data_IF_882658377625
#
_entry.id   IF_882658377625
#
_cell.length_a   1.000
_cell.length_b   1.000
_cell.length_c   1.000
_cell.angle_alpha   90.00
_cell.angle_beta   90.00
_cell.angle_gamma   90.00
#
_symmetry.space_group_name_H-M   'P 1'
#
loop_
_entity.id
_entity.type
_entity.pdbx_description
1 polymer ?
#
# COMPACT_ATOMS: atom_id res chain seq x y z
N UNK A 1 24.01 -9.96 -25.76
CA UNK A 1 22.96 -10.90 -25.19
C UNK A 1 22.92 -11.15 -23.72
N UNK A 2 22.37 -10.29 -23.39
CA UNK A 2 22.37 -10.10 -21.71
C UNK A 2 21.31 -11.62 -21.33
N UNK A 3 21.63 -12.31 -20.65
CA UNK A 3 20.75 -13.61 -20.02
C UNK A 3 19.32 -13.22 -19.51
N UNK A 4 18.65 -13.60 -19.39
CA UNK A 4 16.74 -13.01 -19.43
C UNK A 4 16.76 -13.32 -17.66
N UNK A 5 17.70 -14.05 -17.02
CA UNK A 5 17.83 -14.33 -15.76
C UNK A 5 18.51 -13.15 -14.98
N UNK A 6 19.26 -12.39 -15.48
CA UNK A 6 19.67 -11.55 -14.76
C UNK A 6 19.28 -10.35 -14.50
N UNK A 7 17.92 -10.10 -15.45
CA UNK A 7 17.31 -8.78 -15.46
C UNK A 7 16.38 -8.95 -14.62
N UNK A 8 15.49 -10.38 -14.54
CA UNK A 8 14.39 -10.80 -13.36
C UNK A 8 14.89 -10.29 -12.03
N UNK A 9 15.69 -10.87 -11.44
CA UNK A 9 16.77 -10.81 -10.44
C UNK A 9 16.96 -8.97 -9.53
N UNK A 10 17.59 -8.32 -10.78
CA UNK A 10 17.63 -7.06 -10.52
C UNK A 10 16.02 -6.09 -10.68
N UNK A 11 15.07 -6.69 -11.16
CA UNK A 11 13.90 -5.79 -10.44
C UNK A 11 13.55 -5.76 -9.33
N UNK A 12 13.77 -7.17 -9.13
CA UNK A 12 13.36 -7.77 -6.99
C UNK A 12 14.08 -6.97 -6.06
N UNK A 13 15.33 -6.96 -6.49
CA UNK A 13 16.25 -6.03 -6.15
C UNK A 13 15.93 -4.50 -6.28
N UNK A 14 15.38 -3.88 -7.23
CA UNK A 14 15.16 -2.62 -6.90
C UNK A 14 13.85 -2.04 -6.27
N UNK A 15 12.86 -2.96 -5.97
CA UNK A 15 11.70 -3.00 -5.02
C UNK A 15 12.15 -2.55 -3.76
N UNK A 16 13.38 -3.01 -3.28
CA UNK A 16 13.76 -3.58 -2.18
C UNK A 16 15.16 -2.56 -1.17
N UNK A 17 15.61 -1.79 -1.99
CA UNK A 17 16.87 -1.16 -1.03
C UNK A 17 16.58 -0.02 -0.50
N UNK A 18 15.44 -0.41 0.48
CA UNK A 18 15.35 0.94 1.85
C UNK A 18 14.50 0.27 3.33
N UNK A 19 15.86 0.13 3.92
CA UNK A 19 15.59 0.53 5.32
C UNK A 19 17.01 0.22 6.36
N UNK A 20 18.11 1.25 6.30
CA UNK A 20 19.21 1.18 6.72
C UNK A 20 19.10 2.43 7.64
N UNK A 21 19.00 2.60 8.54
CA UNK A 21 18.89 3.54 10.17
C UNK A 21 17.92 3.48 10.54
N UNK A 22 17.22 3.21 11.63
CA UNK A 22 16.93 3.32 13.05
C UNK A 22 16.49 1.98 13.72
N UNK A 23 17.60 1.71 14.65
CA UNK A 23 17.71 0.83 15.95
C UNK A 23 16.53 1.11 16.45
N UNK A 24 15.08 1.18 16.39
CA UNK A 24 13.89 1.03 17.63
C UNK A 24 14.13 -0.22 18.61
N UNK A 25 14.43 0.59 19.43
CA UNK A 25 14.93 -0.79 20.90
C UNK A 25 13.19 -1.02 21.23
N UNK A 26 13.36 -2.65 20.84
CA UNK A 26 12.16 -3.41 21.50
C UNK A 26 12.06 -3.39 22.83
N UNK A 27 10.96 -3.03 23.09
CA UNK A 27 10.42 -2.94 24.32
C UNK A 27 9.26 -4.56 23.99
N UNK A 28 9.57 -5.60 25.31
CA UNK A 28 8.79 -6.70 25.03
C UNK A 28 7.28 -6.44 25.11
N UNK A 29 6.35 -6.75 24.05
CA UNK A 29 5.29 -6.35 24.16
C UNK A 29 4.79 -7.30 25.11
N UNK A 30 4.16 -6.62 26.22
CA UNK A 30 2.72 -7.57 27.51
C UNK A 30 1.60 -7.93 26.27
N UNK A 31 1.68 -9.09 25.78
CA UNK A 31 0.49 -9.94 25.05
C UNK A 31 -1.00 -9.56 25.78
N UNK A 32 -1.52 -8.76 25.64
CA UNK A 32 -3.34 -8.54 26.06
C UNK A 32 -3.71 -9.57 24.94
N UNK A 33 -4.70 -10.08 25.30
CA UNK A 33 -5.94 -11.49 24.75
C UNK A 33 -6.98 -10.24 23.97
N UNK A 34 -6.94 -9.72 22.95
CA UNK A 34 -8.47 -8.72 22.95
C UNK A 34 -8.39 -8.44 21.21
N UNK A 35 -8.78 -9.44 20.84
CA UNK A 35 -9.53 -9.17 19.21
C UNK A 35 -10.63 -8.06 19.10
N UNK A 36 -10.21 -6.93 17.82
CA UNK A 36 -11.22 -5.77 17.91
C UNK A 36 -12.59 -6.64 17.03
N UNK A 37 -13.89 -6.06 17.57
CA UNK A 37 -14.50 -6.22 16.33
C UNK A 37 -15.18 -4.96 16.19
N UNK A 38 -15.35 -4.72 14.58
CA UNK A 38 -15.62 -3.34 14.02
C UNK A 38 -16.76 -2.80 14.39
N UNK A 39 -17.24 -1.59 15.05
CA UNK A 39 -18.46 -1.16 15.21
C UNK A 39 -19.14 -0.58 14.19
N UNK A 40 -20.64 -0.30 14.30
CA UNK A 40 -21.45 0.09 13.71
C UNK A 40 -21.36 1.85 13.18
N UNK A 41 -20.56 2.32 14.20
CA UNK A 41 -19.80 3.94 13.75
C UNK A 41 -18.79 4.27 13.56
N UNK A 42 -17.80 2.77 12.89
CA UNK A 42 -16.53 3.24 12.28
C UNK A 42 -15.35 3.99 13.37
N UNK A 43 -15.77 4.08 14.91
CA UNK A 43 -14.67 4.49 15.79
C UNK A 43 -13.75 3.82 15.52
N UNK A 44 -12.39 4.33 15.72
CA UNK A 44 -11.14 3.71 16.08
C UNK A 44 -11.53 2.73 17.08
N UNK A 45 -11.86 1.30 17.42
CA UNK A 45 -12.15 1.10 18.62
C UNK A 45 -12.16 -0.71 18.41
N UNK A 46 -10.77 -0.69 18.85
CA UNK A 46 -10.59 -1.70 19.66
C UNK A 46 -10.76 -1.22 21.28
N UNK A 47 -11.29 -2.56 22.39
CA UNK A 47 -12.28 -2.05 23.74
C UNK A 47 -11.57 -0.33 23.90
N UNK A 48 -12.70 0.40 24.47
CA UNK A 48 -12.40 1.64 25.00
C UNK A 48 -11.23 2.04 25.88
N UNK A 49 -10.83 0.42 26.43
CA UNK A 49 -9.55 -0.14 27.79
C UNK A 49 -8.55 -0.31 27.28
N UNK A 50 -8.50 -0.98 25.79
CA UNK A 50 -7.32 -1.35 25.54
C UNK A 50 -5.87 -0.44 25.89
N UNK A 51 -4.73 -0.65 26.11
CA UNK A 51 -3.39 0.17 25.66
C UNK A 51 -3.48 0.43 24.27
N UNK A 52 -2.90 1.66 23.59
CA UNK A 52 -2.50 1.89 22.65
C UNK A 52 -1.49 1.15 21.69
N UNK A 53 -1.08 0.35 22.56
CA UNK A 53 0.36 -0.20 21.76
C UNK A 53 -0.76 -1.34 21.43
N UNK A 54 -1.77 -2.13 22.03
CA UNK A 54 -2.33 -3.44 20.92
C UNK A 54 -3.59 -3.35 20.20
N UNK A 55 -3.76 -1.64 20.05
CA UNK A 55 -5.10 -1.36 19.67
C UNK A 55 -5.26 -1.33 18.18
N UNK A 56 -6.02 -1.45 17.39
CA UNK A 56 -6.27 -1.67 15.95
C UNK A 56 -6.91 0.15 15.44
N UNK A 57 -6.68 0.56 14.92
CA UNK A 57 -7.29 1.45 14.12
C UNK A 57 -7.71 1.13 12.66
N UNK A 58 -9.59 1.98 13.31
CA UNK A 58 -10.71 1.86 11.24
C UNK A 58 -10.40 3.27 11.23
N UNK A 59 -9.72 3.93 10.15
CA UNK A 59 -10.08 5.63 9.71
C UNK A 59 -11.27 5.10 9.56
N UNK A 60 -12.12 6.60 9.93
CA UNK A 60 -14.04 6.50 9.80
C UNK A 60 -14.38 6.59 8.66
N UNK A 61 -13.54 7.34 7.49
CA UNK A 61 -14.00 6.73 6.25
C UNK A 61 -13.84 5.52 5.71
N UNK A 62 -13.78 4.35 6.51
CA UNK A 62 -13.49 3.29 5.94
C UNK A 62 -14.91 2.33 5.97
N UNK A 63 -15.51 1.87 4.98
CA UNK A 63 -16.24 1.24 4.58
C UNK A 63 -17.15 -0.25 5.42
N UNK A 64 -17.49 -0.63 6.25
CA UNK A 64 -17.56 -1.42 7.18
C UNK A 64 -19.28 -2.16 6.66
N UNK A 65 -19.34 -3.22 5.86
CA UNK A 65 -20.45 -3.97 6.08
C UNK A 65 -21.02 -4.88 6.54
N UNK A 66 -21.67 -5.57 7.31
CA UNK A 66 -22.12 -6.65 8.30
C UNK A 66 -21.05 -6.56 9.59
N UNK A 67 -20.76 -5.25 9.93
CA UNK A 67 -19.72 -5.48 11.07
C UNK A 67 -19.25 -6.55 12.09
N UNK A 68 -20.60 -7.28 12.53
CA UNK A 68 -20.87 -8.37 13.33
C UNK A 68 -20.26 -10.00 12.74
N UNK A 69 -20.02 -9.81 11.31
CA UNK A 69 -18.98 -10.82 10.88
C UNK A 69 -17.99 -10.71 10.80
N UNK A 70 -17.64 -9.37 10.72
CA UNK A 70 -16.16 -9.09 10.54
C UNK A 70 -15.01 -8.99 12.09
N UNK A 71 -13.93 -9.94 12.19
CA UNK A 71 -13.10 -9.94 12.92
C UNK A 71 -11.76 -8.92 12.97
N UNK A 72 -11.44 -8.28 13.58
CA UNK A 72 -10.12 -7.31 13.67
C UNK A 72 -9.23 -8.20 14.89
N UNK A 73 -7.88 -8.73 14.64
CA UNK A 73 -6.99 -9.18 15.62
C UNK A 73 -6.12 -7.55 16.18
N UNK A 74 -5.14 -7.77 17.34
CA UNK A 74 -4.48 -6.65 17.90
C UNK A 74 -3.87 -5.72 16.67
N UNK A 75 -3.55 -4.67 17.22
CA UNK A 75 -2.54 -3.54 16.03
C UNK A 75 -3.05 -3.66 14.99
N UNK A 76 -4.54 -3.88 14.15
CA UNK A 76 -4.67 -3.82 12.99
C UNK A 76 -4.74 -2.28 12.73
N UNK A 77 -4.31 -1.77 11.19
CA UNK A 77 -4.25 -0.73 10.67
C UNK A 77 -5.70 -0.52 9.20
N UNK A 78 -6.57 0.11 9.79
CA UNK A 78 -7.97 0.11 8.68
C UNK A 78 -7.66 1.21 7.80
N UNK A 79 -7.02 1.83 6.93
CA UNK A 79 -6.96 3.33 6.27
C UNK A 79 -8.16 3.68 5.30
N UNK A 80 -7.91 5.16 5.34
CA UNK A 80 -9.39 5.89 4.69
C UNK A 80 -9.95 4.67 3.32
N UNK A 81 -10.78 4.67 3.26
CA UNK A 81 -11.44 4.50 2.07
C UNK A 81 -11.88 2.85 2.07
N UNK A 82 -10.90 2.10 2.54
CA UNK A 82 -10.94 0.46 3.20
C UNK A 82 -12.17 0.11 2.92
N UNK A 83 -12.59 -0.91 1.85
CA UNK A 83 -13.58 -1.18 2.37
C UNK A 83 -13.79 -3.03 2.78
N UNK A 84 -14.71 -3.37 4.02
CA UNK A 84 -14.83 -5.00 4.23
C UNK A 84 -15.92 -4.75 4.48
N UNK A 85 -16.21 -6.15 3.56
CA UNK A 85 -17.77 -6.57 2.82
C UNK A 85 -18.27 -8.13 3.21
N UNK A 86 -18.26 -8.21 4.31
CA UNK A 86 -19.08 -9.35 4.97
C UNK A 86 -20.27 -9.73 4.99
N UNK A 87 -21.14 -8.94 3.81
CA UNK A 87 -22.49 -9.18 3.80
C UNK A 87 -22.80 -10.74 3.57
N UNK A 88 -21.55 -11.40 2.82
CA UNK A 88 -22.25 -12.57 2.30
C UNK A 88 -21.75 -13.86 2.99
N UNK A 89 -20.25 -13.40 3.95
CA UNK A 89 -19.28 -14.68 4.28
C UNK A 89 -18.46 -13.45 5.32
N UNK A 90 -17.99 -14.31 6.17
CA UNK A 90 -16.99 -13.39 7.50
C UNK A 90 -15.83 -13.32 6.97
N UNK A 91 -15.27 -12.27 7.43
CA UNK A 91 -13.89 -11.75 7.20
C UNK A 91 -13.23 -11.62 8.65
N UNK A 92 -11.94 -12.33 8.55
CA UNK A 92 -11.33 -12.14 9.43
C UNK A 92 -9.98 -11.57 9.27
N UNK A 93 -9.12 -10.72 9.96
CA UNK A 93 -7.80 -10.30 9.85
C UNK A 93 -7.60 -10.24 11.01
N UNK A 94 -5.84 -11.21 11.06
CA UNK A 94 -5.64 -11.38 12.58
C UNK A 94 -4.66 -10.30 12.52
N UNK A 95 -3.76 -10.19 13.71
CA UNK A 95 -3.08 -9.21 14.26
C UNK A 95 -1.85 -8.86 13.44
N UNK A 96 -1.49 -7.48 14.09
CA UNK A 96 0.02 -6.86 13.07
C UNK A 96 0.08 -7.10 11.57
N UNK A 97 -1.40 -6.75 10.93
CA UNK A 97 -1.81 -6.61 9.81
C UNK A 97 -2.17 -5.40 8.94
N UNK A 98 -2.77 -4.89 8.04
CA UNK A 98 -3.12 -3.49 7.64
C UNK A 98 -3.88 -4.06 6.42
N UNK A 99 -4.65 -2.96 6.87
CA UNK A 99 -5.76 -2.32 5.22
C UNK A 99 -5.51 -1.32 4.77
N UNK A 100 -4.54 -0.93 3.91
CA UNK A 100 -4.52 0.27 3.72
C UNK A 100 -5.19 1.13 2.20
N UNK A 101 -5.26 2.15 2.22
CA UNK A 101 -6.21 3.30 1.62
C UNK A 101 -6.94 2.75 0.56
N UNK A 102 -8.15 2.09 0.47
CA UNK A 102 -9.04 1.74 -0.81
C UNK A 102 -9.03 0.42 -1.36
N UNK A 103 -8.08 -0.47 -0.32
CA UNK A 103 -8.07 -1.76 -0.09
C UNK A 103 -9.10 -2.38 0.28
N UNK A 104 -10.07 -3.34 -0.70
CA UNK A 104 -11.60 -3.77 -0.86
C UNK A 104 -10.91 -5.59 -0.62
N UNK A 105 -11.89 -5.94 0.66
CA UNK A 105 -12.26 -7.31 1.17
C UNK A 105 -13.82 -7.47 0.91
N UNK A 106 -14.21 -8.47 -0.32
CA UNK A 106 -15.26 -8.83 -0.25
C UNK A 106 -15.72 -10.49 -0.02
N UNK A 107 -16.13 -10.79 0.62
CA UNK A 107 -16.32 -11.45 1.34
C UNK A 107 -17.51 -13.03 0.66
N UNK A 108 -16.95 -14.01 0.44
CA UNK A 108 -18.34 -15.03 -0.20
C UNK A 108 -17.47 -16.23 0.12
N UNK A 109 -18.66 -17.06 -0.30
CA UNK A 109 -18.18 -19.00 0.28
C UNK A 109 -18.02 -18.99 1.49
N UNK A 110 -16.96 -19.58 2.31
CA UNK A 110 -16.51 -19.78 3.57
C UNK A 110 -15.96 -18.44 3.91
N UNK A 111 -16.06 -17.67 3.16
CA UNK A 111 -15.62 -16.48 3.82
C UNK A 111 -13.84 -15.62 3.39
N UNK A 112 -13.20 -14.92 3.70
CA UNK A 112 -12.05 -14.56 4.05
C UNK A 112 -10.99 -14.14 5.21
N UNK A 113 -10.10 -15.41 5.25
CA UNK A 113 -9.34 -15.29 6.75
C UNK A 113 -7.81 -14.61 6.05
N UNK A 114 -7.47 -13.36 7.11
CA UNK A 114 -6.14 -13.01 6.54
C UNK A 114 -5.27 -13.65 8.14
N UNK A 115 -4.16 -13.74 7.33
CA UNK A 115 -3.10 -14.35 9.10
C UNK A 115 -2.67 -13.10 9.31
N UNK A 116 -1.66 -13.01 10.58
CA UNK A 116 -0.87 -12.40 10.90
C UNK A 116 0.42 -11.65 10.40
N UNK A 117 0.29 -10.31 10.06
CA UNK A 117 1.37 -9.57 9.42
C UNK A 117 1.04 -10.15 7.67
N UNK A 118 -0.19 -9.26 7.61
CA UNK A 118 -0.10 -9.26 5.72
C UNK A 118 -0.77 -7.71 5.80
N UNK A 119 0.40 -7.53 4.47
CA UNK A 119 0.09 -5.88 3.77
C UNK A 119 -0.83 -6.13 3.24
N UNK A 120 -1.94 -5.51 3.14
CA UNK A 120 -2.36 -5.39 2.05
C UNK A 120 -2.46 -3.86 1.57
N UNK A 121 -1.25 -3.69 0.64
CA UNK A 121 -1.32 -2.27 0.28
C UNK A 121 -2.41 -1.68 -0.75
N UNK A 122 -1.97 -0.33 -1.09
CA UNK A 122 -3.61 0.46 -1.43
C UNK A 122 -3.67 -0.24 -2.63
N UNK A 123 -5.15 0.09 -2.84
CA UNK A 123 -6.26 -0.74 -3.44
C UNK A 123 -6.18 -1.83 -4.32
N UNK A 124 -5.16 -2.56 -3.52
CA UNK A 124 -5.50 -4.79 -3.71
C UNK A 124 -7.31 -5.05 -3.49
N UNK A 125 -7.49 -5.47 -3.95
CA UNK A 125 -8.47 -6.32 -4.32
C UNK A 125 -8.62 -7.73 -3.36
N UNK A 126 -9.54 -8.19 -2.62
CA UNK A 126 -9.57 -9.72 -2.12
C UNK A 126 -11.12 -9.77 -2.62
N UNK A 127 -11.17 -10.82 -2.75
CA UNK A 127 -12.59 -11.20 -3.20
C UNK A 127 -13.15 -12.95 -3.19
N UNK A 128 -14.33 -13.35 -2.46
CA UNK A 128 -14.31 -14.59 -3.31
C UNK A 128 -13.87 -15.69 -1.53
N UNK A 129 -13.81 -16.93 -1.81
CA UNK A 129 -13.22 -17.19 -0.72
C UNK A 129 -12.07 -17.76 -0.57
N UNK A 130 -11.13 -16.55 0.34
CA UNK A 130 -9.16 -16.51 0.24
C UNK A 130 -9.14 -16.88 1.66
N UNK A 131 -7.87 -17.43 1.40
CA UNK A 131 -6.78 -17.61 2.61
C UNK A 131 -5.61 -16.86 2.54
N UNK A 132 -5.28 -15.98 3.12
CA UNK A 132 -4.37 -15.35 2.72
C UNK A 132 -3.05 -15.23 4.53
N UNK A 133 -1.52 -15.99 4.02
CA UNK A 133 -0.81 -15.45 5.35
C UNK A 133 -1.28 -16.37 6.39
N UNK A 134 -2.10 -17.27 6.31
CA UNK A 134 -2.71 -18.66 7.21
C UNK A 134 -2.12 -19.55 7.23
N UNK A 135 -1.60 -20.25 6.35
CA UNK A 135 -0.74 -21.68 5.87
C UNK A 135 0.54 -21.31 5.14
N UNK A 136 1.23 -22.41 5.32
CA UNK A 136 2.20 -22.52 4.82
C UNK A 136 3.48 -22.87 5.80
N UNK A 137 4.72 -23.07 5.56
CA UNK A 137 5.65 -23.29 6.12
C UNK A 137 6.04 -22.34 7.24
N UNK A 138 6.52 -21.99 8.50
CA UNK A 138 7.09 -21.13 9.36
C UNK A 138 8.19 -21.27 9.46
N UNK A 139 9.31 -22.07 8.78
CA UNK A 139 10.40 -22.15 9.12
C UNK A 139 10.81 -21.14 8.57
N UNK A 140 12.75 -21.25 8.90
CA UNK A 140 13.43 -20.65 7.80
C UNK A 140 13.63 -20.52 6.64
N UNK A 141 13.47 -18.94 6.06
CA UNK A 141 13.39 -18.86 4.72
C UNK A 141 14.95 -18.92 3.98
N UNK A 142 15.30 -19.61 3.17
CA UNK A 142 16.74 -19.26 2.82
C UNK A 142 16.36 -18.55 1.02
N UNK A 143 17.45 -17.51 1.12
CA UNK A 143 17.25 -16.60 -0.33
C UNK A 143 17.89 -17.70 -1.05
N UNK A 144 17.58 -17.73 -2.42
CA UNK A 144 18.33 -18.52 -3.35
C UNK A 144 19.15 -17.73 -3.94
N UNK A 145 19.36 -16.67 -3.57
CA UNK A 145 20.30 -15.59 -4.54
C UNK A 145 21.89 -15.82 -3.66
N UNK A 146 21.51 -15.57 -2.28
CA UNK A 146 22.93 -15.03 -1.52
C UNK A 146 22.98 -16.42 -0.62
N UNK A 147 22.08 -17.22 -0.34
CA UNK A 147 21.80 -18.46 0.08
C UNK A 147 22.17 -18.53 1.60
N UNK A 148 21.61 -17.18 2.14
CA UNK A 148 21.71 -16.61 3.27
C UNK A 148 20.24 -17.13 4.12
N UNK A 149 20.55 -17.44 5.23
CA UNK A 149 19.21 -18.32 6.12
C UNK A 149 18.36 -17.09 6.71
N UNK A 150 17.56 -16.84 6.49
CA UNK A 150 16.59 -15.83 7.66
C UNK A 150 15.83 -16.77 8.66
N UNK A 151 16.10 -16.61 9.85
CA UNK A 151 15.19 -16.73 11.17
C UNK A 151 13.96 -16.06 11.25
N UNK A 152 13.05 -16.29 9.68
CA UNK A 152 11.57 -15.59 9.82
C UNK A 152 10.98 -16.32 11.11
N UNK A 153 10.91 -15.70 11.83
CA UNK A 153 10.37 -16.34 13.57
C UNK A 153 8.86 -16.04 13.26
N UNK A 154 8.57 -15.06 12.42
CA UNK A 154 7.21 -14.16 12.04
C UNK A 154 7.10 -13.84 10.31
N UNK A 155 6.24 -15.14 9.97
CA UNK A 155 6.08 -14.97 8.03
C UNK A 155 5.45 -14.04 8.34
N UNK A 156 5.83 -13.04 6.69
CA UNK A 156 5.14 -12.15 6.41
C UNK A 156 4.25 -12.10 5.12
N UNK A 157 3.21 -11.76 4.63
CA UNK A 157 2.78 -12.08 2.76
C UNK A 157 2.08 -10.16 2.74
N UNK A 158 2.89 -10.19 1.45
CA UNK A 158 3.19 -8.76 0.75
C UNK A 158 1.46 -8.53 -0.02
N UNK A 159 0.24 -8.17 -0.45
CA UNK A 159 -0.37 -8.06 -1.43
C UNK A 159 -0.45 -6.44 -1.56
N UNK A 160 0.87 -6.47 -2.85
CA UNK A 160 1.09 -5.01 -3.65
C UNK A 160 0.03 -4.19 -4.50
N UNK A 161 -0.02 -2.51 -4.59
CA UNK A 161 -0.82 -1.98 -4.91
C UNK A 161 -1.01 -2.94 -6.46
N UNK A 162 -3.03 -2.07 -6.46
CA UNK A 162 -3.78 -2.79 -7.15
C UNK A 162 -3.81 -4.09 -7.82
N UNK A 163 -3.20 -5.19 -6.49
CA UNK A 163 -3.51 -6.44 -7.30
C UNK A 163 -4.45 -7.05 -6.73
N UNK A 164 -4.81 -7.96 -7.50
CA UNK A 164 -6.42 -8.95 -7.20
C UNK A 164 -5.71 -10.65 -6.92
N UNK A 165 -6.32 -10.36 -5.57
CA UNK A 165 -6.75 -12.10 -5.27
C UNK A 165 -8.15 -12.53 -5.07
N UNK A 166 -8.54 -13.51 -6.28
CA UNK A 166 -9.96 -14.39 -6.34
C UNK A 166 -9.97 -15.52 -6.19
N UNK A 167 -10.54 -15.48 -4.96
CA UNK A 167 -10.53 -16.95 -4.38
C UNK A 167 -9.45 -17.94 -4.38
N UNK A 168 -8.44 -17.22 -3.93
CA UNK A 168 -7.41 -18.14 -3.57
C UNK A 168 -6.47 -18.60 -2.27
N UNK A 169 -5.66 -19.19 -1.97
CA UNK A 169 -4.99 -19.48 -0.93
C UNK A 169 -3.57 -18.41 -1.30
N UNK A 170 -2.93 -17.85 -0.27
CA UNK A 170 -1.90 -17.33 -0.58
C UNK A 170 -1.12 -17.30 0.58
N UNK A 171 0.07 -18.67 0.57
CA UNK A 171 0.51 -19.01 1.77
C UNK A 171 1.84 -18.15 2.40
N UNK A 172 1.79 -17.92 3.23
CA UNK A 172 3.09 -16.88 4.34
C UNK A 172 4.27 -16.76 3.67
N UNK A 173 4.93 -16.03 3.51
CA UNK A 173 6.20 -15.14 3.16
C UNK A 173 6.25 -15.60 1.62
N UNK A 174 4.92 -14.67 1.40
CA UNK A 174 4.70 -13.93 0.04
C UNK A 174 4.78 -13.02 -0.30
N UNK A 175 4.89 -12.58 -1.76
CA UNK A 175 4.42 -11.47 -2.38
C UNK A 175 3.64 -11.30 -3.94
N UNK A 176 2.46 -11.01 -3.54
CA UNK A 176 1.49 -10.76 -5.00
C UNK A 176 2.12 -9.03 -5.31
N UNK A 177 2.73 -8.99 -6.60
CA UNK A 177 3.15 -7.79 -6.75
C UNK A 177 2.26 -6.83 -7.56
N UNK A 178 2.66 -5.56 -7.73
CA UNK A 178 1.84 -4.69 -8.61
C UNK A 178 1.14 -4.78 -9.48
N UNK A 179 -0.18 -4.60 -9.78
CA UNK A 179 -0.94 -4.71 -11.15
C UNK A 179 -1.39 -6.22 -11.34
N UNK A 180 -1.10 -7.49 -10.50
CA UNK A 180 -0.56 -8.46 -10.45
C UNK A 180 -2.29 -9.53 -10.01
N UNK A 181 -2.52 -10.64 -10.66
CA UNK A 181 -3.52 -11.57 -10.43
C UNK A 181 -3.45 -13.02 -9.55
N UNK A 182 -4.28 -13.34 -8.82
CA UNK A 182 -3.70 -14.50 -8.32
C UNK A 182 -5.97 -15.11 -8.60
N UNK A 183 -5.93 -16.02 -9.51
CA UNK A 183 -7.65 -16.69 -9.84
C UNK A 183 -7.62 -17.61 -8.74
N UNK A 184 -9.11 -18.08 -9.31
CA UNK A 184 -9.50 -18.95 -7.86
C UNK A 184 -8.96 -20.39 -8.37
N UNK A 185 -9.84 -20.69 -7.14
CA UNK A 185 -8.69 -22.11 -6.43
C UNK A 185 -6.97 -22.18 -7.16
N UNK A 186 -6.78 -21.09 -6.85
CA UNK A 186 -4.68 -21.37 -6.95
C UNK A 186 -4.24 -21.39 -5.70
N UNK A 187 -3.18 -21.64 -5.39
CA UNK A 187 -2.50 -21.99 -4.24
C UNK A 187 -0.97 -21.28 -4.55
N UNK A 188 -1.07 -20.41 -4.04
CA UNK A 188 0.41 -19.19 -4.26
C UNK A 188 1.29 -19.95 -2.90
N UNK A 189 2.69 -20.70 -2.89
CA UNK A 189 3.14 -21.07 -2.11
C UNK A 189 4.14 -20.78 -1.36
N UNK A 190 4.33 -20.98 -0.28
CA UNK A 190 5.41 -19.85 0.36
C UNK A 190 6.54 -20.01 -0.51
N UNK A 191 7.48 -18.64 -0.46
CA UNK A 191 8.41 -18.32 -0.99
C UNK A 191 8.42 -17.90 -2.20
N UNK A 192 7.71 -17.71 -2.58
CA UNK A 192 7.00 -17.06 -4.09
C UNK A 192 6.83 -15.70 -4.09
N UNK A 193 6.97 -14.90 -5.17
CA UNK A 193 7.08 -13.69 -5.63
C UNK A 193 6.09 -13.68 -7.26
N UNK A 194 4.59 -13.50 -7.29
CA UNK A 194 4.04 -13.40 -8.21
C UNK A 194 4.69 -11.94 -8.58
N UNK A 195 4.74 -12.15 -10.23
CA UNK A 195 5.65 -10.78 -11.03
C UNK A 195 4.60 -9.84 -10.92
N UNK A 196 5.29 -8.56 -11.51
CA UNK A 196 4.28 -7.31 -11.58
C UNK A 196 3.23 -7.41 -12.68
N UNK A 197 2.12 -7.49 -13.01
CA UNK A 197 1.66 -7.62 -13.80
C UNK A 197 0.52 -8.83 -14.80
N UNK A 198 1.37 -9.79 -13.72
CA UNK A 198 0.89 -11.15 -13.86
C UNK A 198 -0.15 -12.00 -13.62
N UNK A 199 -0.71 -13.06 -14.63
CA UNK A 199 -2.12 -13.27 -14.49
C UNK A 199 -1.75 -14.80 -13.78
N UNK A 200 -2.15 -15.26 -12.60
CA UNK A 200 -1.69 -16.49 -12.01
C UNK A 200 -3.29 -17.39 -11.89
N UNK A 201 -2.93 -18.59 -12.72
CA UNK A 201 -4.63 -19.07 -12.88
C UNK A 201 -4.61 -20.44 -12.72
N UNK A 202 -3.20 -21.27 -12.51
CA UNK A 202 -3.13 -22.53 -12.39
C UNK A 202 -2.03 -22.59 -11.30
N UNK A 203 -2.16 -23.92 -10.38
CA UNK A 203 -0.94 -23.93 -9.15
C UNK A 203 0.53 -24.16 -9.96
N UNK A 204 0.16 -24.73 -11.30
CA UNK A 204 1.73 -25.57 -12.13
C UNK A 204 2.02 -23.38 -12.32
N UNK A 205 1.56 -22.34 -12.79
CA UNK A 205 1.99 -21.07 -12.80
C UNK A 205 2.49 -20.37 -11.31
N UNK A 206 1.84 -21.21 -10.60
CA UNK A 206 1.59 -20.68 -8.78
C UNK A 206 3.47 -20.97 -8.44
N UNK A 207 3.85 -22.36 -9.02
CA UNK A 207 4.77 -22.86 -8.75
C UNK A 207 6.37 -23.07 -9.30
N UNK A 208 6.38 -22.52 -10.89
CA UNK A 208 7.23 -23.04 -11.53
C UNK A 208 7.58 -21.52 -12.11
N UNK A 209 8.87 -21.41 -12.07
CA UNK A 209 9.60 -19.74 -12.10
C UNK A 209 10.09 -20.04 -13.79
N UNK A 210 9.70 -21.30 -13.92
CA UNK A 210 9.85 -21.54 -15.87
C UNK A 210 9.24 -20.68 -16.76
N UNK A 211 7.71 -20.79 -16.16
CA UNK A 211 6.32 -19.74 -16.98
C UNK A 211 6.52 -18.84 -16.90
N UNK A 212 7.70 -17.91 -16.11
CA UNK A 212 7.64 -16.61 -16.02
C UNK A 212 6.71 -15.79 -15.06
N UNK A 213 5.48 -16.49 -14.70
CA UNK A 213 4.64 -15.73 -13.68
C UNK A 213 5.31 -15.50 -12.33
N UNK A 214 6.27 -16.20 -11.94
CA UNK A 214 6.40 -16.34 -10.07
C UNK A 214 7.86 -16.27 -10.43
N UNK A 215 8.22 -16.02 -9.35
CA UNK A 215 9.71 -15.89 -8.58
C UNK A 215 9.66 -16.51 -7.33
N UNK A 216 11.34 -16.87 -6.99
CA UNK A 216 11.81 -17.03 -5.47
C UNK A 216 11.66 -15.50 -4.98
N UNK A 217 10.93 -15.83 -3.07
CA UNK A 217 11.06 -14.84 -2.85
C UNK A 217 12.50 -14.54 -2.32
N UNK A 218 13.16 -13.57 -1.81
CA UNK A 218 14.65 -12.55 -1.40
C UNK A 218 14.62 -11.92 -0.07
N UNK A 219 15.81 -12.29 0.68
CA UNK A 219 15.90 -11.62 1.77
C UNK A 219 15.59 -10.05 1.76
N UNK A 220 15.68 -9.13 0.33
CA UNK A 220 15.33 -8.14 0.74
C UNK A 220 13.77 -7.88 0.35
N UNK A 221 13.26 -8.68 0.05
CA UNK A 221 11.56 -8.63 -0.15
C UNK A 221 10.85 -8.94 1.38
N UNK A 222 11.53 -9.91 2.00
CA UNK A 222 10.85 -9.59 3.96
C UNK A 222 11.98 -8.22 4.91
N UNK A 223 12.91 -7.84 3.86
CA UNK A 223 13.26 -6.42 4.51
C UNK A 223 11.76 -5.43 4.49
N UNK A 224 11.80 -5.18 3.31
CA UNK A 224 10.61 -4.95 2.63
C UNK A 224 9.25 -4.89 3.60
N UNK A 225 8.80 -5.75 3.52
CA UNK A 225 7.43 -6.53 4.31
C UNK A 225 7.78 -5.86 5.92
N UNK A 226 9.37 -6.27 6.65
CA UNK A 226 9.00 -5.90 8.19
C UNK A 226 9.09 -4.76 8.59
N UNK A 227 9.70 -3.45 7.56
CA UNK A 227 9.49 -2.32 7.51
C UNK A 227 8.34 -2.06 7.25
N UNK A 228 7.43 -2.11 6.48
CA UNK A 228 6.07 -2.05 6.59
C UNK A 228 5.03 -2.17 7.55
N UNK A 229 5.31 -3.32 8.13
CA UNK A 229 4.65 -4.29 9.56
C UNK A 229 4.54 -2.94 10.23
N UNK A 230 6.02 -2.42 10.52
CA UNK A 230 6.08 -1.65 12.16
C UNK A 230 5.76 -0.68 11.47
N UNK A 231 5.56 0.51 10.80
CA UNK A 231 5.60 1.37 10.20
C UNK A 231 4.10 1.51 10.71
N UNK A 232 2.98 0.43 10.04
CA UNK A 232 1.33 0.41 10.06
C UNK A 232 1.22 0.08 11.41
N UNK A 233 1.68 -1.23 12.34
CA UNK A 233 1.59 -0.71 14.00
C UNK A 233 1.98 0.93 14.12
N UNK A 234 2.27 1.36 14.35
CA UNK A 234 2.84 2.38 14.54
C UNK A 234 1.62 3.53 14.21
N UNK A 235 1.01 3.45 12.93
CA UNK A 235 0.16 3.92 12.65
C UNK A 235 -1.10 3.50 13.47
N UNK A 236 -1.16 2.37 13.55
CA UNK A 236 -2.50 2.22 14.31
C UNK A 236 -2.16 2.94 16.06
N UNK A 237 -1.06 2.50 16.17
CA UNK A 237 -1.30 3.31 17.45
C UNK A 237 -1.34 4.91 17.98
N UNK A 238 -0.49 5.22 16.59
CA UNK A 238 -0.37 6.73 16.83
C UNK A 238 -2.05 7.05 16.27
N UNK A 239 -2.70 6.91 15.12
CA UNK A 239 -3.76 7.46 15.03
C UNK A 239 -4.79 7.24 16.12
N UNK A 240 -4.73 5.73 16.79
CA UNK A 240 -5.92 5.19 17.94
C UNK A 240 -5.34 6.71 19.33
N UNK A 241 -4.38 7.21 19.03
CA UNK A 241 -4.12 7.83 20.25
C UNK A 241 -4.46 9.56 19.88
N UNK A 242 -4.31 9.85 18.68
CA UNK A 242 -5.39 11.31 18.27
C UNK A 242 -6.67 10.79 18.41
N UNK A 243 -7.05 9.87 17.86
CA UNK A 243 -8.92 9.80 18.19
C UNK A 243 -9.23 10.03 19.42
N UNK A 244 -8.64 9.67 20.33
CA UNK A 244 -8.94 9.24 22.06
C UNK A 244 -8.89 10.58 22.19
N UNK A 245 -7.94 11.31 21.70
CA UNK A 245 -7.70 13.14 22.19
C UNK A 245 -8.59 14.15 21.96
N UNK A 246 -9.19 13.89 20.49
CA UNK A 246 -10.01 14.40 20.12
C UNK A 246 -10.43 13.95 18.74
N UNK A 247 -11.74 13.31 18.38
CA UNK A 247 -11.99 12.61 17.20
C UNK A 247 -11.54 13.46 15.61
N UNK A 248 -11.89 14.97 16.13
CA UNK A 248 -11.16 15.54 15.14
C UNK A 248 -10.08 15.35 14.44
N UNK A 249 -9.28 15.07 15.10
CA UNK A 249 -8.03 14.74 14.37
C UNK A 249 -7.79 13.52 13.53
N UNK A 250 -8.76 12.44 13.96
CA UNK A 250 -8.86 11.73 12.54
C UNK A 250 -10.25 11.48 11.39
N UNK A 251 -10.74 12.80 11.66
CA UNK A 251 -11.75 12.86 10.44
C UNK A 251 -11.35 14.09 9.45
N UNK A 252 -11.97 13.81 8.23
CA UNK A 252 -11.86 14.62 7.19
C UNK A 252 -10.68 15.00 6.51
N UNK A 253 -10.23 16.61 6.74
CA UNK A 253 -9.52 17.09 6.01
C UNK A 253 -8.36 17.45 7.72
N UNK A 254 -6.99 16.83 8.02
CA UNK A 254 -6.28 17.13 8.93
C UNK A 254 -4.85 17.50 8.42
N UNK A 255 -5.12 18.51 7.79
CA UNK A 255 -3.70 18.72 7.21
C UNK A 255 -2.92 20.23 7.49
N UNK A 256 -1.74 20.53 7.47
CA UNK A 256 -0.50 21.47 8.15
C UNK A 256 0.13 21.72 7.01
N UNK A 257 -0.51 22.55 5.81
CA UNK A 257 0.98 23.39 4.70
C UNK A 257 2.30 23.94 5.41
N UNK A 258 3.02 22.92 4.42
CA UNK A 258 4.53 24.07 5.17
C UNK A 258 5.44 23.97 6.36
N UNK A 259 4.78 23.07 7.12
CA UNK A 259 5.44 23.06 8.34
C UNK A 259 6.00 20.94 8.62
N UNK A 260 7.57 20.59 8.61
CA UNK A 260 7.83 19.85 9.02
C UNK A 260 7.55 19.16 10.26
N UNK A 261 6.53 18.20 10.64
CA UNK A 261 6.75 17.80 11.92
C UNK A 261 7.78 16.92 11.94
N UNK A 262 9.08 16.55 12.93
CA UNK A 262 9.33 15.85 13.56
C UNK A 262 9.14 15.59 14.97
N UNK A 263 8.15 14.92 14.67
CA UNK A 263 7.21 14.84 16.45
C UNK A 263 7.72 13.28 16.64
N UNK A 264 9.15 12.94 15.80
CA UNK A 264 9.52 11.48 16.53
C UNK A 264 8.79 10.49 16.49
N UNK A 265 7.28 10.25 16.32
CA UNK A 265 6.31 9.36 16.07
C UNK A 265 5.69 9.42 14.57
N UNK A 266 4.70 8.39 14.59
CA UNK A 266 3.63 8.48 13.57
C UNK A 266 2.35 8.44 14.22
N UNK A 267 0.98 8.96 13.42
CA UNK A 267 1.27 9.42 12.21
C UNK A 267 2.19 10.95 12.30
N UNK A 268 2.97 11.37 11.29
CA UNK A 268 3.12 12.94 11.47
C UNK A 268 2.07 14.02 11.32
N UNK A 269 1.43 14.27 12.28
CA UNK A 269 0.51 15.29 11.96
C UNK A 269 0.73 16.09 12.99
N UNK A 270 0.94 17.49 12.68
CA UNK A 270 1.56 18.17 13.68
C UNK A 270 1.11 19.99 13.58
N UNK A 271 1.49 20.20 14.55
CA UNK A 271 1.13 22.04 14.57
C UNK A 271 -0.14 22.90 14.37
N UNK A 272 0.15 23.72 13.45
CA UNK A 272 -1.81 24.33 12.94
C UNK A 272 -2.48 23.65 12.05
N UNK A 273 -3.05 22.62 12.88
CA UNK A 273 -3.62 21.85 11.43
C UNK A 273 -4.66 22.46 11.23
N UNK A 274 -5.09 22.44 9.84
CA UNK A 274 -6.71 22.95 8.97
C UNK A 274 -7.22 21.81 9.21
N UNK A 275 -8.33 22.20 10.07
CA UNK A 275 -9.87 20.78 10.19
C UNK A 275 -10.65 21.23 9.24
N UNK A 276 -11.38 20.49 8.90
CA UNK A 276 -12.89 21.09 8.06
C UNK A 276 -13.15 19.25 7.90
N UNK A 277 -14.24 19.24 8.59
CA UNK A 277 -15.34 17.85 8.66
C UNK A 277 -15.58 17.30 7.29
N UNK A 278 -15.16 16.66 6.67
CA UNK A 278 -15.54 16.39 4.84
C UNK A 278 -15.28 14.62 5.09
N UNK A 279 -16.08 13.70 5.09
CA UNK A 279 -16.72 12.20 4.68
C UNK A 279 -16.09 11.55 3.33
N UNK A 280 -16.22 12.88 2.09
CA UNK A 280 -15.80 12.39 1.26
C UNK A 280 -14.47 12.26 0.68
N UNK A 281 -13.48 13.00 1.64
CA UNK A 281 -12.12 12.76 1.28
C UNK A 281 -10.98 13.18 2.30
N UNK A 282 -10.25 12.11 2.18
CA UNK A 282 -9.02 12.70 3.37
C UNK A 282 -7.99 13.21 3.30
N UNK A 283 -7.53 14.44 3.52
CA UNK A 283 -6.29 14.67 3.32
C UNK A 283 -5.50 15.45 4.67
N UNK A 284 -4.28 14.34 5.00
CA UNK A 284 -3.68 14.35 5.98
C UNK A 284 -2.23 15.05 5.81
N UNK A 285 -1.62 15.28 7.38
CA UNK A 285 0.11 15.91 7.33
C UNK A 285 0.12 16.59 6.73
N UNK A 286 1.24 17.02 5.73
CA UNK A 286 2.00 18.16 5.66
C UNK A 286 1.75 18.01 3.95
N UNK A 287 0.65 18.75 3.86
CA UNK A 287 0.59 18.76 2.16
C UNK A 287 0.44 20.29 1.55
N UNK A 288 1.29 20.73 1.05
CA UNK A 288 1.18 22.18 0.12
C UNK A 288 0.50 21.95 -0.70
N UNK A 289 -1.07 22.44 -0.74
CA UNK A 289 -1.45 22.89 -1.92
C UNK A 289 -1.44 23.83 -2.62
N UNK A 290 -1.62 23.89 -3.58
CA UNK A 290 -1.17 25.14 -4.66
C UNK A 290 -2.92 25.53 -4.46
N UNK A 291 -4.15 24.52 -4.79
CA UNK A 291 -5.43 25.30 -4.84
C UNK A 291 -6.15 25.26 -3.66
N UNK A 292 -6.74 26.64 -3.54
CA UNK A 292 -7.66 26.69 -2.28
C UNK A 292 -8.54 25.25 -1.88
N UNK A 293 -8.73 25.24 -0.77
CA UNK A 293 -9.62 24.43 -0.21
C UNK A 293 -11.23 23.99 -0.82
N UNK A 294 -11.68 25.54 -1.37
CA UNK A 294 -13.01 26.01 -1.69
C UNK A 294 -12.56 25.50 -3.45
N UNK A 295 -11.42 25.76 -3.96
CA UNK A 295 -11.15 25.38 -5.66
C UNK A 295 -10.89 23.56 -5.72
N UNK A 296 -10.37 23.41 -4.64
CA UNK A 296 -10.20 21.68 -4.61
C UNK A 296 -11.83 21.03 -4.56
N UNK A 297 -12.81 21.63 -3.94
CA UNK A 297 -14.19 20.84 -3.45
C UNK A 297 -14.67 20.69 -4.92
N UNK A 298 -14.57 21.71 -6.18
CA UNK A 298 -14.66 21.35 -7.29
C UNK A 298 -14.07 20.58 -8.32
N UNK A 299 -12.69 19.78 -7.87
CA UNK A 299 -12.27 19.32 -8.68
C UNK A 299 -11.40 18.08 -8.49
N UNK A 300 -12.42 17.77 -7.11
CA UNK A 300 -11.95 16.73 -6.67
C UNK A 300 -13.44 15.35 -6.56
N UNK A 301 -13.02 14.32 -7.31
CA UNK A 301 -13.99 13.09 -6.65
C UNK A 301 -14.56 12.33 -5.40
N UNK A 302 -15.03 11.61 -5.09
CA UNK A 302 -15.23 11.11 -3.81
C UNK A 302 -14.18 10.35 -3.69
N UNK A 303 -13.81 9.92 -2.13
CA UNK A 303 -12.63 8.97 -1.47
C UNK A 303 -11.52 9.03 -2.33
N UNK A 304 -11.34 10.50 -2.21
CA UNK A 304 -9.77 10.52 -2.67
C UNK A 304 -9.29 11.01 -0.58
N UNK A 305 -7.90 9.78 -1.01
CA UNK A 305 -6.69 9.91 0.24
C UNK A 305 -5.24 10.65 -0.35
N UNK A 306 -5.61 11.26 0.33
CA UNK A 306 -3.70 12.29 0.40
C UNK A 306 -3.24 12.36 1.62
N UNK A 307 -2.49 11.25 1.65
CA UNK A 307 -1.40 11.15 3.27
C UNK A 307 -0.38 11.74 3.35
N UNK A 308 0.17 12.37 3.64
CA UNK A 308 2.02 12.83 4.28
C UNK A 308 2.00 12.82 5.03
N UNK A 309 1.52 11.60 6.14
CA UNK A 309 1.70 11.27 7.76
C UNK A 309 2.76 10.95 8.03
N UNK A 310 3.92 10.00 6.69
CA UNK A 310 4.97 9.18 7.41
C UNK A 310 6.15 10.00 6.38
N UNK A 311 6.38 10.64 5.48
CA UNK A 311 7.40 11.05 4.62
C UNK A 311 7.64 12.65 4.80
N UNK A 312 7.90 12.97 3.81
CA UNK A 312 8.49 14.88 3.99
C UNK A 312 7.31 15.30 3.45
N UNK A 313 7.00 16.82 3.08
CA UNK A 313 5.87 17.25 2.77
C UNK A 313 5.86 17.17 1.28
N UNK A 314 4.18 16.93 0.71
CA UNK A 314 3.80 16.81 0.07
C UNK A 314 4.11 18.19 -0.89
N UNK A 315 4.38 18.61 -1.87
CA UNK A 315 4.02 19.34 -2.79
C UNK A 315 3.25 19.50 -4.44
N UNK A 316 1.80 19.78 -4.22
CA UNK A 316 0.75 19.60 -5.22
C UNK A 316 0.35 20.79 -5.49
N UNK A 317 0.86 20.91 -7.08
CA UNK A 317 0.52 21.71 -7.88
C UNK A 317 -1.11 22.25 -8.39
N UNK A 318 -1.33 23.06 -9.17
CA UNK A 318 -2.36 23.39 -9.82
C UNK A 318 -3.64 21.29 -10.76
N UNK A 319 -4.18 21.21 -9.24
CA UNK A 319 -5.29 19.79 -10.42
C UNK A 319 -5.82 20.32 -11.32
N UNK A 320 -5.70 20.12 -12.38
CA UNK A 320 -6.64 20.05 -13.68
C UNK A 320 -7.84 19.55 -13.13
N UNK A 321 -8.16 18.17 -12.69
CA UNK A 321 -9.48 17.40 -12.11
C UNK A 321 -8.82 15.94 -11.46
N UNK A 322 -9.46 15.77 -10.24
CA UNK A 322 -9.37 14.31 -10.15
C UNK A 322 -10.57 13.03 -9.82
N UNK A 323 -10.44 12.00 -10.33
CA UNK A 323 -11.60 11.25 -10.35
C UNK A 323 -11.64 10.44 -8.81
N UNK A 324 -12.75 9.28 -8.68
CA UNK A 324 -13.43 8.76 -7.67
C UNK A 324 -11.37 7.92 -7.24
N UNK A 325 -11.34 7.46 -6.01
CA UNK A 325 -10.40 7.30 -5.53
C UNK A 325 -8.77 7.20 -5.56
N UNK A 326 -8.55 8.36 -6.20
CA UNK A 326 -7.03 8.38 -6.32
C UNK A 326 -6.28 8.52 -4.74
N UNK A 327 -5.55 7.91 -4.71
CA UNK A 327 -4.43 7.60 -3.32
C UNK A 327 -2.99 8.19 -3.44
N UNK A 328 -2.68 9.61 -2.88
CA UNK A 328 -1.33 10.13 -2.48
C UNK A 328 -0.65 9.33 -1.26
N UNK A 329 0.21 8.70 -1.26
CA UNK A 329 0.91 8.13 0.09
C UNK A 329 2.64 8.59 -0.31
N UNK A 330 3.47 8.19 0.69
CA UNK A 330 4.46 8.16 0.12
C UNK A 330 5.65 7.26 1.37
N UNK A 331 6.75 6.58 0.93
CA UNK A 331 7.89 5.66 2.51
C UNK A 331 8.14 6.73 3.14
N UNK A 332 8.27 6.66 4.34
CA UNK A 332 9.13 7.05 5.81
C UNK A 332 10.22 7.96 4.79
N UNK A 333 9.99 9.36 5.37
CA UNK A 333 11.26 10.46 4.89
C UNK A 333 11.24 10.61 3.50
N UNK A 334 10.13 10.21 3.00
CA UNK A 334 10.29 10.66 1.08
C UNK A 334 9.19 11.56 0.86
N UNK A 335 8.76 12.14 -0.12
CA UNK A 335 8.22 13.51 -0.90
C UNK A 335 7.66 12.94 -2.06
N UNK A 336 6.87 14.22 -2.45
CA UNK A 336 5.62 14.04 -3.42
C UNK A 336 6.11 15.17 -4.36
N UNK A 337 6.24 15.50 -5.36
CA UNK A 337 6.38 16.96 -6.01
C UNK A 337 5.80 16.44 -7.66
N UNK A 338 4.63 17.63 -7.33
CA UNK A 338 3.59 17.11 -8.34
C UNK A 338 3.23 18.84 -9.02
N UNK A 339 3.46 18.71 -10.59
CA UNK A 339 3.00 19.67 -11.04
C UNK A 339 1.44 20.67 -11.31
N UNK A 340 2.17 21.60 -12.23
CA UNK A 340 0.45 22.44 -12.85
C UNK A 340 -0.56 21.34 -13.64
N UNK A 341 -1.90 21.46 -13.30
CA UNK A 341 -2.48 20.65 -14.83
C UNK A 341 -2.81 18.94 -14.83
N UNK A 342 -2.16 18.98 -13.63
CA UNK A 342 -2.17 17.15 -13.22
C UNK A 342 -3.58 16.80 -13.77
N UNK A 343 -4.29 15.49 -14.48
CA UNK A 343 -5.10 15.25 -14.25
C UNK A 343 -5.22 13.63 -13.96
N UNK A 344 -6.28 13.39 -12.77
CA UNK A 344 -5.80 11.82 -12.30
C UNK A 344 -7.00 11.06 -12.09
N UNK A 345 -7.33 10.03 -13.36
CA UNK A 345 -8.37 8.88 -13.27
C UNK A 345 -8.27 8.36 -12.68
N UNK A 346 -9.85 7.58 -12.54
CA UNK A 346 -10.23 6.72 -11.09
C UNK A 346 -9.09 5.61 -10.82
N UNK A 347 -9.08 5.53 -9.48
CA UNK A 347 -8.26 4.81 -8.82
C UNK A 347 -6.65 4.80 -9.29
N UNK A 348 -5.83 6.15 -9.66
CA UNK A 348 -4.77 6.39 -9.66
C UNK A 348 -4.08 6.64 -8.48
N UNK A 349 -2.55 6.23 -8.78
CA UNK A 349 -2.30 6.01 -6.93
C UNK A 349 -1.11 6.56 -7.46
N UNK A 350 -0.52 7.62 -6.80
CA UNK A 350 0.64 8.36 -6.66
C UNK A 350 1.48 7.94 -5.09
N UNK A 351 2.30 7.15 -5.42
CA UNK A 351 3.56 6.75 -4.24
C UNK A 351 4.97 7.41 -3.80
N UNK A 352 5.05 8.10 -3.08
CA UNK A 352 6.59 8.98 -2.75
C UNK A 352 7.76 7.69 -2.53
N UNK A 353 8.51 7.82 -2.87
CA UNK A 353 9.83 7.03 -2.76
C UNK A 353 10.91 7.71 -3.82
N UNK A 354 11.86 7.35 -3.41
CA UNK A 354 13.75 7.50 -4.07
C UNK A 354 13.76 6.34 -5.24
N UNK A 355 14.38 6.56 -5.97
CA UNK A 355 14.58 5.86 -6.94
C UNK A 355 15.67 5.00 -6.51
N UNK A 356 16.08 3.71 -6.96
CA UNK A 356 17.13 2.89 -6.68
C UNK A 356 18.19 2.65 -7.66
N UNK A 357 18.99 3.14 -7.62
CA UNK A 357 20.23 3.00 -8.19
C UNK A 357 21.43 2.78 -8.03
N UNK A 358 21.81 1.45 -8.29
CA UNK A 358 22.97 0.65 -8.01
C UNK A 358 22.67 -0.09 -6.89
N UNK A 359 21.31 -0.61 -6.48
CA UNK A 359 20.80 -1.31 -5.23
C UNK A 359 20.81 -0.46 -3.89
N UNK A 360 20.97 0.78 -4.73
CA UNK A 360 20.25 2.08 -3.03
C UNK A 360 19.62 2.70 -3.66
N UNK A 361 18.95 3.19 -2.73
CA UNK A 361 17.45 4.21 -3.08
C UNK A 361 18.20 5.53 -2.66
N UNK A 362 18.90 6.23 -3.78
CA UNK A 362 19.60 7.79 -3.32
C UNK A 362 19.40 8.20 -4.60
N UNK A 363 18.47 7.39 -5.79
CA UNK A 363 18.26 8.52 -6.79
C UNK A 363 16.91 9.43 -6.25
N UNK A 364 16.59 10.33 -7.68
CA UNK A 364 15.21 11.12 -7.65
C UNK A 364 14.01 10.37 -6.81
N UNK A 365 13.35 11.41 -5.81
CA UNK A 365 12.18 11.36 -5.26
C UNK A 365 11.27 11.25 -6.43
N UNK A 366 9.64 10.82 -6.22
CA UNK A 366 8.88 10.51 -6.98
C UNK A 366 8.41 12.19 -7.14
N UNK A 367 8.41 12.77 -8.53
CA UNK A 367 7.86 13.38 -9.16
C UNK A 367 6.96 13.42 -10.46
N UNK A 368 6.22 14.36 -10.73
CA UNK A 368 4.94 14.11 -11.88
C UNK A 368 5.12 16.12 -12.11
N UNK A 369 5.86 16.15 -13.76
CA UNK A 369 5.66 17.68 -14.16
C UNK A 369 4.20 17.95 -14.79
N UNK A 370 4.39 19.18 -15.07
CA UNK A 370 3.38 20.02 -15.91
C UNK A 370 2.10 19.24 -16.90
N UNK A 371 1.19 19.07 -16.53
CA UNK A 371 0.10 18.72 -17.81
C UNK A 371 0.47 17.38 -18.04
N UNK A 372 0.40 16.59 -17.42
CA UNK A 372 0.60 15.03 -17.14
C UNK A 372 -0.57 14.85 -17.03
N UNK A 373 -1.31 13.51 -17.87
CA UNK A 373 -2.52 12.55 -17.55
C UNK A 373 -2.06 11.55 -16.96
N UNK A 374 -2.79 10.93 -15.74
CA UNK A 374 -3.11 9.59 -15.47
C UNK A 374 -4.25 9.11 -15.63
N UNK A 375 -3.97 7.60 -16.39
CA UNK A 375 -5.31 7.29 -16.76
C UNK A 375 -5.91 6.15 -15.72
N UNK A 376 -7.42 5.65 -15.53
CA UNK A 376 -7.54 4.56 -14.77
C UNK A 376 -6.92 3.83 -14.53
N UNK A 377 -6.43 3.44 -12.83
CA UNK A 377 -5.77 2.30 -11.83
C UNK A 377 -4.33 2.61 -12.54
N UNK A 378 -3.98 3.40 -12.59
CA UNK A 378 -2.80 4.03 -12.90
C UNK A 378 -1.78 4.05 -11.97
N UNK A 379 -0.05 3.41 -11.91
CA UNK A 379 0.29 3.50 -10.63
C UNK A 379 2.03 4.84 -11.41
N UNK A 380 2.09 5.50 -10.39
CA UNK A 380 3.22 6.32 -9.98
C UNK A 380 4.59 5.69 -9.02
N UNK A 381 4.98 4.77 -8.77
CA UNK A 381 5.72 5.03 -7.60
C UNK A 381 8.00 4.83 -8.04
N UNK A 382 8.27 5.24 -7.02
CA UNK A 382 9.98 6.09 -7.54
C UNK A 382 10.08 6.07 -8.73
N UNK A 383 9.34 7.51 -8.91
CA UNK A 383 9.55 7.32 -10.84
C UNK A 383 9.36 9.01 -11.05
N UNK A 384 9.51 9.67 -11.91
CA UNK A 384 10.41 10.87 -12.56
C UNK A 384 9.27 11.11 -13.81
N UNK A 385 7.93 11.47 -13.73
CA UNK A 385 7.14 11.92 -15.16
C UNK A 385 7.30 13.83 -15.87
N UNK A 386 8.00 13.17 -17.04
CA UNK A 386 8.04 14.82 -17.59
C UNK A 386 7.20 15.44 -18.04
N UNK A 387 6.90 16.66 -17.94
CA UNK A 387 5.66 17.40 -18.54
C UNK A 387 5.21 17.07 -20.12
N UNK A 388 4.03 16.95 -19.66
CA UNK A 388 2.76 16.59 -21.09
C UNK A 388 3.01 15.12 -21.58
N UNK A 389 3.32 14.65 -20.05
CA UNK A 389 2.93 12.62 -20.67
C UNK A 389 1.77 12.59 -20.26
N UNK A 390 1.76 11.46 -20.36
CA UNK A 390 0.36 10.42 -20.76
C UNK A 390 0.79 9.03 -19.80
N UNK A 391 0.24 7.88 -18.67
CA UNK A 391 -0.29 6.89 -18.85
C UNK A 391 -1.57 6.70 -19.34
N UNK A 392 -1.47 5.30 -19.68
CA UNK A 392 -2.84 4.50 -20.28
C UNK A 392 -3.49 4.04 -18.68
N UNK A 393 -4.71 3.47 -19.02
CA UNK A 393 -5.41 2.57 -18.35
C UNK A 393 -4.58 1.39 -17.86
N UNK A 394 -4.53 1.07 -16.82
CA UNK A 394 -4.07 -0.17 -15.56
C UNK A 394 -2.24 -0.04 -15.76
N UNK A 395 -1.86 0.77 -16.00
CA UNK A 395 0.11 1.32 -16.49
C UNK A 395 0.44 1.27 -15.21
N UNK A 396 1.88 1.22 -14.96
CA UNK A 396 2.57 1.91 -13.74
C UNK A 396 4.14 2.11 -14.44
N UNK A 397 4.53 2.95 -14.20
CA UNK A 397 5.86 3.84 -13.90
C UNK A 397 6.61 3.41 -12.78
N UNK A 398 7.45 2.71 -13.02
CA UNK A 398 8.01 2.41 -11.61
C UNK A 398 9.77 2.32 -11.74
N UNK A 399 10.53 3.21 -10.49
CA UNK A 399 11.41 3.33 -10.83
C UNK A 399 12.65 3.89 -11.60
N UNK A 400 11.48 5.08 -12.47
CA UNK A 400 11.83 4.93 -13.62
C UNK A 400 12.04 6.75 -13.60
N UNK A 401 12.83 7.42 -15.32
CA UNK A 401 13.00 8.75 -15.54
C UNK A 401 11.92 8.68 -16.58
N UNK A 402 10.41 9.37 -17.06
CA UNK A 402 10.04 9.40 -17.94
C UNK A 402 10.47 10.73 -18.88
N UNK A 403 10.70 10.69 -19.61
CA UNK A 403 10.85 11.97 -20.68
C UNK A 403 10.06 12.95 -20.75
N UNK A 404 9.66 13.68 -20.91
CA UNK A 404 8.43 15.05 -21.39
C UNK A 404 7.74 14.47 -22.61
N UNK A 405 6.71 14.37 -22.72
CA UNK A 405 5.67 14.06 -23.97
C UNK A 405 5.80 12.92 -24.05
N UNK A 406 6.34 11.71 -23.35
CA UNK A 406 5.82 10.54 -23.30
C UNK A 406 4.64 9.74 -23.02
N UNK A 407 4.06 8.85 -23.69
CA UNK A 407 2.78 8.10 -23.65
C UNK A 407 3.36 7.03 -23.64
N UNK A 408 2.71 6.38 -21.87
CA UNK A 408 2.82 4.73 -21.99
C UNK A 408 1.59 4.45 -22.20
N UNK A 409 1.53 3.35 -23.09
CA UNK A 409 0.26 2.75 -23.12
C UNK A 409 -0.31 1.97 -22.53
N UNK A 410 -1.58 1.59 -22.55
CA UNK A 410 -2.52 1.26 -21.43
C UNK A 410 -1.88 -0.61 -21.18
N UNK A 411 -2.50 -1.16 -19.74
CA UNK A 411 -1.98 -2.18 -19.65
C UNK A 411 -0.09 -2.43 -19.77
N UNK A 412 0.27 -1.47 -19.66
CA UNK A 412 2.11 -1.33 -19.70
C UNK A 412 2.64 -0.80 -18.29
N UNK A 413 4.02 -2.11 -18.17
CA UNK A 413 4.75 -1.73 -16.93
C UNK A 413 5.99 -0.92 -17.68
N UNK A 414 6.05 0.23 -17.28
CA UNK A 414 7.57 0.79 -17.88
C UNK A 414 8.31 0.86 -16.30
N UNK A 415 9.57 0.30 -16.11
CA UNK A 415 10.56 0.05 -15.47
C UNK A 415 11.81 0.06 -15.75
N UNK A 416 12.67 0.62 -14.64
CA UNK A 416 13.98 0.45 -14.96
C UNK A 416 14.50 1.45 -16.13
N UNK A 417 14.41 2.50 -16.20
CA UNK A 417 14.49 3.78 -17.10
C UNK A 417 13.87 3.01 -18.54
N UNK A 418 13.53 2.42 -18.90
CA UNK A 418 12.97 1.59 -20.12
C UNK A 418 13.46 0.14 -20.60
N UNK A 419 14.05 -0.25 -19.88
CA UNK A 419 14.83 -1.59 -19.37
C UNK A 419 14.31 -2.73 -19.56
N UNK A 420 13.19 -2.49 -18.48
CA UNK A 420 12.00 -3.41 -18.76
C UNK A 420 10.85 -2.67 -18.99
N UNK A 421 10.11 -3.28 -20.02
CA UNK A 421 8.92 -3.21 -20.44
C UNK A 421 7.73 -4.51 -20.40
N UNK A 422 7.06 -4.77 -18.82
CA UNK A 422 6.37 -5.21 -18.98
C UNK A 422 4.59 -5.21 -19.64
N UNK A 423 3.70 -6.16 -19.74
CA UNK A 423 2.73 -6.07 -19.72
C UNK A 423 1.44 -6.32 -18.83
N UNK A 424 0.55 -5.97 -18.67
CA UNK A 424 -0.16 -6.20 -17.34
C UNK A 424 -1.49 -7.21 -18.09
N UNK A 425 -1.66 -8.47 -17.71
CA UNK A 425 -2.01 -9.57 -18.34
C UNK A 425 -3.59 -10.25 -18.44
N UNK A 426 -4.37 -8.72 -17.58
CA UNK A 426 -5.37 -9.25 -16.65
C UNK A 426 -6.40 -7.94 -16.91
#
# INVERSE_FOLDING_TARGET
MFKPRTILSAIIAIILAFFIGTQIHKQPAIALNGGCNPTTNNLPICPSAAPSESASFLDPTAIITNPTNITLGEKVYVAPFAELDATNAPISVDADSNVQDQVKIIASGTGVEIGKRVIMAHMATIKGAAKIGTQGSTGPFTDPITNTQFNNDIPETFLAFNCEIDGATIERNTVVNFLSRVGPGVTLPAGKVVLPGKNVTTNQQATSGSLGKVANLTEADVRLMEGIIEVNEAFAKGYTELARADLSNVQGINYAPVTFFNSGGLPRIGGSVTREPNFRNRIIGNIALQDSLGTLSNKLGNRISLRADEGEPFNVGEIAGMANDVVFHALETTSLTLGNGIGYGPRALVHGGRQVVNGVANGPETSIGDAVGLGPNSVVFRASIGNRSALGQRSAVFNSTVAPRTSIASRTIYADNGNLILRVEW
#
